data_IF_944168860184
#
_entry.id   IF_944168860184
#
_cell.length_a   1.000
_cell.length_b   1.000
_cell.length_c   1.000
_cell.angle_alpha   90.00
_cell.angle_beta   90.00
_cell.angle_gamma   90.00
#
_symmetry.space_group_name_H-M   'P 1'
#
loop_
_entity.id
_entity.type
_entity.pdbx_description
1 polymer ?
#
# COMPACT_ATOMS: atom_id res chain seq x y z
N UNK A 1 -15.01 30.42 18.13
CA UNK A 1 -14.87 28.94 18.25
C UNK A 1 -14.16 28.35 17.15
N UNK A 2 -12.69 28.06 17.50
CA UNK A 2 -11.69 28.02 16.44
C UNK A 2 -10.28 27.25 17.79
N UNK A 3 -10.01 25.73 17.95
CA UNK A 3 -8.93 25.90 18.59
C UNK A 3 -8.73 24.39 18.44
N UNK A 4 -9.71 23.20 18.59
CA UNK A 4 -10.32 21.56 18.56
C UNK A 4 -8.98 21.25 17.24
N UNK A 5 -9.76 21.25 16.48
CA UNK A 5 -9.51 21.13 14.63
C UNK A 5 -8.04 21.01 14.52
N UNK A 6 -6.91 21.58 14.96
CA UNK A 6 -5.89 21.94 14.83
C UNK A 6 -5.04 20.63 15.80
N UNK A 7 -5.67 20.14 17.16
CA UNK A 7 -5.24 19.19 17.80
C UNK A 7 -5.64 17.79 17.39
N UNK A 8 -7.13 17.84 16.56
CA UNK A 8 -7.37 16.74 15.75
C UNK A 8 -6.85 16.59 14.73
N UNK A 9 -6.72 17.47 13.61
CA UNK A 9 -5.50 17.32 12.71
C UNK A 9 -4.37 16.38 13.07
N UNK A 10 -3.63 17.06 13.84
CA UNK A 10 -2.30 16.68 14.93
C UNK A 10 -2.53 15.47 15.08
N UNK A 11 -3.28 15.02 15.75
CA UNK A 11 -3.69 13.46 16.67
C UNK A 11 -3.94 12.85 15.40
N UNK A 12 -4.75 12.89 14.57
CA UNK A 12 -5.03 11.81 13.34
C UNK A 12 -4.21 11.76 12.22
N UNK A 13 -2.96 12.65 11.87
CA UNK A 13 -1.50 12.37 11.47
C UNK A 13 -0.35 11.73 12.21
N UNK A 14 -0.74 11.58 13.65
CA UNK A 14 0.30 10.51 14.39
C UNK A 14 -0.45 9.34 14.91
N UNK A 15 -1.83 9.16 13.99
CA UNK A 15 -2.48 8.00 14.04
C UNK A 15 -2.20 7.38 12.52
N UNK A 16 -1.70 8.16 12.07
CA UNK A 16 -1.25 7.58 10.42
C UNK A 16 0.26 7.05 10.58
N UNK A 17 1.01 7.72 11.60
CA UNK A 17 2.30 7.12 11.64
C UNK A 17 2.58 6.00 12.43
N UNK A 18 1.39 5.76 13.32
CA UNK A 18 1.56 4.69 14.33
C UNK A 18 0.62 3.67 13.59
N UNK A 19 -0.18 3.68 12.57
CA UNK A 19 -0.66 2.84 11.72
C UNK A 19 0.14 2.43 11.07
N UNK A 20 1.21 3.34 10.38
CA UNK A 20 1.97 2.85 9.23
C UNK A 20 3.32 1.79 10.42
N UNK A 21 3.91 2.10 11.27
CA UNK A 21 4.34 1.04 12.07
C UNK A 21 3.93 -0.09 12.27
N UNK A 22 2.39 -0.47 12.35
CA UNK A 22 2.25 -1.43 13.20
C UNK A 22 1.57 -2.04 11.99
N UNK A 23 1.56 -1.95 10.64
CA UNK A 23 1.27 -2.32 9.17
C UNK A 23 2.48 -3.28 9.00
N UNK A 24 4.20 -2.51 9.36
CA UNK A 24 5.22 -3.34 8.88
C UNK A 24 5.42 -4.42 9.88
N UNK A 25 5.42 -4.07 11.20
CA UNK A 25 5.48 -4.76 12.14
C UNK A 25 4.86 -6.55 11.47
N UNK A 26 2.96 -6.07 11.54
CA UNK A 26 2.07 -7.31 11.25
C UNK A 26 2.86 -7.87 9.90
N UNK A 27 3.00 -7.07 8.54
CA UNK A 27 3.52 -7.66 7.69
C UNK A 27 4.77 -8.43 7.72
N UNK A 28 5.72 -8.28 8.95
CA UNK A 28 6.89 -8.88 9.04
C UNK A 28 6.34 -10.36 9.75
N UNK A 29 5.18 -10.53 10.82
CA UNK A 29 4.88 -11.47 11.36
C UNK A 29 3.48 -12.40 10.26
N UNK A 30 3.79 -11.90 9.25
CA UNK A 30 2.62 -12.54 7.90
C UNK A 30 1.44 -12.25 8.14
N UNK A 31 0.94 -11.35 9.13
CA UNK A 31 -0.25 -11.18 9.50
C UNK A 31 -0.94 -10.14 8.00
N UNK A 32 -0.53 -10.82 7.02
CA UNK A 32 -1.07 -9.71 5.86
C UNK A 32 -2.19 -9.36 6.13
N UNK A 33 -3.51 -9.30 6.46
CA UNK A 33 -4.80 -9.20 6.21
C UNK A 33 -4.88 -7.61 7.05
N UNK A 34 -4.30 -7.77 8.46
CA UNK A 34 -3.87 -7.13 9.59
C UNK A 34 -3.13 -5.97 9.05
N UNK A 35 -1.90 -6.39 8.22
CA UNK A 35 -0.98 -5.20 8.03
C UNK A 35 -1.84 -4.46 6.72
N UNK A 36 -2.60 -4.94 5.73
CA UNK A 36 -3.50 -4.22 5.16
C UNK A 36 -4.72 -2.94 5.51
N UNK A 37 -5.20 -3.65 6.23
CA UNK A 37 -6.03 -2.69 7.23
C UNK A 37 -5.43 -1.53 8.16
N UNK A 38 -4.14 -2.02 8.75
CA UNK A 38 -3.40 -0.88 9.37
C UNK A 38 -2.67 0.39 8.01
N UNK A 39 -2.16 -0.34 6.41
CA UNK A 39 -2.35 0.46 5.89
C UNK A 39 -2.96 1.27 5.09
N UNK A 40 -4.42 0.63 5.24
CA UNK A 40 -5.69 1.45 4.72
C UNK A 40 -5.48 2.55 5.55
N UNK A 41 -5.64 2.92 7.10
CA UNK A 41 -5.90 2.90 8.16
C UNK A 41 -5.08 5.15 7.74
N UNK A 42 -3.58 4.62 7.24
CA UNK A 42 -2.57 5.45 6.90
C UNK A 42 -2.73 6.00 5.99
N UNK A 43 -3.82 5.56 4.67
CA UNK A 43 -3.76 5.97 3.04
C UNK A 43 -5.45 7.10 3.41
N UNK A 44 -6.17 6.47 4.62
CA UNK A 44 -7.31 7.45 5.24
C UNK A 44 -6.94 8.91 5.82
N UNK A 45 -5.80 8.90 5.85
CA UNK A 45 -5.09 10.15 6.62
C UNK A 45 -4.84 11.27 5.78
N UNK A 46 -5.74 12.29 6.32
CA UNK A 46 -6.19 13.42 5.61
C UNK A 46 -4.67 14.68 5.25
N UNK A 47 -4.45 14.79 4.41
CA UNK A 47 -2.73 15.76 4.04
C UNK A 47 -1.81 14.59 4.96
N UNK A 48 -1.59 13.74 4.62
CA UNK A 48 -0.91 12.55 4.46
C UNK A 48 0.70 13.10 3.42
N UNK A 49 2.20 13.10 4.34
CA UNK A 49 2.90 13.81 3.63
C UNK A 49 2.88 12.45 2.18
N UNK A 50 3.62 12.94 1.18
CA UNK A 50 3.72 11.80 0.19
C UNK A 50 4.53 10.95 -0.01
N UNK A 51 5.86 10.73 0.84
CA UNK A 51 6.69 9.76 0.91
C UNK A 51 6.16 9.12 1.85
N UNK A 52 5.43 9.50 2.72
CA UNK A 52 4.69 8.43 3.64
C UNK A 52 3.53 7.32 2.93
N UNK A 53 2.39 8.03 2.09
CA UNK A 53 1.63 7.71 1.00
C UNK A 53 2.12 7.09 0.40
N UNK A 54 3.61 7.03 -0.52
CA UNK A 54 4.06 6.14 -1.39
C UNK A 54 4.44 4.71 -0.29
N UNK A 55 4.65 4.88 0.38
CA UNK A 55 5.61 3.65 1.53
C UNK A 55 4.40 3.02 1.50
N UNK A 56 3.58 3.48 2.49
CA UNK A 56 1.78 2.65 2.33
C UNK A 56 1.18 2.20 1.73
N UNK A 57 1.15 2.88 0.09
CA UNK A 57 0.65 1.87 -0.67
C UNK A 57 1.87 1.05 -1.39
N UNK A 58 2.96 1.10 -1.37
CA UNK A 58 3.85 0.16 -1.89
C UNK A 58 3.83 -1.29 -0.61
N UNK A 59 3.76 -1.15 -0.04
CA UNK A 59 3.69 -1.89 1.40
C UNK A 59 2.22 -2.73 1.34
N UNK A 60 1.23 -2.03 1.32
CA UNK A 60 -0.23 -2.32 1.20
C UNK A 60 0.10 -3.62 -0.24
N UNK A 61 0.50 -2.74 -1.43
CA UNK A 61 0.78 -3.65 -2.70
C UNK A 61 1.51 -5.36 -1.88
N UNK A 62 2.53 -5.10 -0.98
CA UNK A 62 3.13 -6.14 -0.70
C UNK A 62 2.58 -7.36 -0.04
N UNK A 63 1.92 -6.71 1.08
CA UNK A 63 0.88 -7.75 1.55
C UNK A 63 -0.41 -7.87 0.81
N UNK A 64 -1.16 -7.51 -0.39
CA UNK A 64 -2.01 -7.99 -1.07
C UNK A 64 -2.02 -9.22 -1.88
N UNK A 65 0.13 -8.85 -2.56
CA UNK A 65 0.45 -10.20 -3.14
C UNK A 65 0.88 -11.12 -2.68
N UNK A 66 0.93 -10.82 -1.69
CA UNK A 66 1.62 -11.94 -0.47
C UNK A 66 0.44 -12.62 -0.18
N UNK A 67 -0.92 -12.17 -0.09
CA UNK A 67 -2.27 -12.75 0.09
C UNK A 67 -2.92 -13.61 -1.01
N UNK A 68 -2.29 -13.19 -1.99
CA UNK A 68 -3.08 -13.50 -3.34
C UNK A 68 -3.36 -12.65 -4.22
N UNK A 69 -4.27 -11.73 -3.91
CA UNK A 69 -4.91 -10.04 -4.46
C UNK A 69 -3.47 -9.67 -5.24
N UNK A 70 -3.02 -9.86 -6.25
CA UNK A 70 -2.16 -9.59 -7.04
C UNK A 70 -3.47 -7.87 -7.91
N UNK A 71 -4.21 -8.61 -8.56
CA UNK A 71 -5.20 -7.11 -8.84
C UNK A 71 -5.28 -5.88 -8.25
N UNK A 72 -5.27 -6.00 -6.54
CA UNK A 72 -5.51 -5.11 -6.00
C UNK A 72 -3.96 -4.32 -5.86
N UNK A 73 -3.04 -5.08 -5.54
CA UNK A 73 -1.48 -5.22 -5.61
C UNK A 73 -1.63 -4.08 -6.55
N UNK A 74 -1.35 -4.31 -7.76
CA UNK A 74 -1.08 -3.73 -8.96
C UNK A 74 -1.92 -2.07 -8.98
N UNK A 75 -3.09 -2.14 -8.52
CA UNK A 75 -3.73 -0.90 -8.44
C UNK A 75 -2.67 0.10 -7.56
N UNK A 76 -2.96 -0.34 -6.37
CA UNK A 76 -1.53 0.39 -5.25
C UNK A 76 -0.60 0.88 -5.76
N UNK A 77 0.29 -0.06 -6.85
CA UNK A 77 1.32 0.50 -7.31
C UNK A 77 1.07 1.12 -8.52
N UNK A 78 0.40 1.09 -9.09
CA UNK A 78 -0.36 2.52 -10.42
C UNK A 78 -0.56 3.73 -9.50
N UNK A 79 -1.09 3.64 -8.53
CA UNK A 79 -1.74 4.32 -7.53
C UNK A 79 -0.09 5.25 -7.08
N UNK A 80 0.36 4.88 -6.65
CA UNK A 80 2.35 5.20 -6.35
C UNK A 80 3.00 6.15 -7.21
N UNK A 81 2.76 5.49 -8.56
CA UNK A 81 3.66 6.23 -9.60
C UNK A 81 3.00 7.62 -10.12
N UNK A 82 1.26 7.81 -10.20
CA UNK A 82 1.14 9.06 -10.01
C UNK A 82 1.23 10.05 -8.96
N UNK A 83 2.26 9.64 -7.92
CA UNK A 83 2.08 10.44 -6.89
C UNK A 83 3.14 11.66 -7.22
N UNK A 84 2.89 13.02 -6.76
CA UNK A 84 3.72 13.99 -6.73
C UNK A 84 4.70 14.13 -5.55
N UNK A 85 6.02 14.47 -6.12
CA UNK A 85 6.91 14.81 -4.58
C UNK A 85 7.38 13.11 -4.08
N UNK A 86 7.27 11.79 -4.50
CA UNK A 86 7.85 10.86 -4.81
C UNK A 86 9.49 10.55 -5.11
N UNK A 87 10.30 10.30 -4.68
CA UNK A 87 11.72 10.20 -4.97
C UNK A 87 11.66 8.64 -6.05
N UNK A 88 12.63 9.18 -7.41
CA UNK A 88 12.38 8.18 -8.52
C UNK A 88 13.12 6.95 -7.95
N UNK A 89 13.53 6.77 -7.04
CA UNK A 89 13.78 5.43 -6.19
C UNK A 89 12.77 4.67 -6.08
N UNK A 90 11.70 5.23 -5.50
CA UNK A 90 10.36 4.22 -4.96
C UNK A 90 9.66 4.09 -6.36
N UNK A 91 9.45 5.12 -7.18
CA UNK A 91 8.80 5.03 -8.79
C UNK A 91 9.35 3.68 -8.98
N UNK A 92 10.56 3.75 -9.26
CA UNK A 92 11.49 2.58 -9.97
C UNK A 92 11.37 1.50 -9.30
N UNK A 93 11.06 0.82 -7.95
CA UNK A 93 11.00 -0.33 -7.28
C UNK A 93 9.30 -0.55 -7.41
N UNK A 94 8.80 0.59 -7.38
CA UNK A 94 7.37 0.03 -7.71
C UNK A 94 7.12 0.30 -9.04
N UNK A 95 7.62 -0.07 -10.29
CA UNK A 95 7.29 -0.21 -11.47
C UNK A 95 8.08 -1.44 -12.20
N UNK A 96 9.07 -1.43 -11.34
CA UNK A 96 9.64 -3.13 -10.94
C UNK A 96 8.81 -4.47 -10.56
N UNK A 97 8.02 -4.08 -9.40
CA UNK A 97 7.04 -5.00 -9.11
C UNK A 97 5.60 -5.28 -9.77
N UNK A 98 5.93 -4.18 -10.46
CA UNK A 98 4.10 -4.19 -11.06
C UNK A 98 4.82 -4.43 -12.27
N UNK A 99 5.63 -4.80 -13.30
CA UNK A 99 5.98 -5.13 -13.92
C UNK A 99 6.40 -6.71 -13.84
N UNK A 100 6.33 -7.62 -12.92
CA UNK A 100 7.09 -8.58 -12.13
C UNK A 100 5.59 -9.10 -12.13
N UNK A 101 4.37 -8.41 -11.42
CA UNK A 101 3.25 -9.27 -11.32
C UNK A 101 2.14 -9.01 -12.72
N UNK A 102 2.46 -8.24 -13.14
CA UNK A 102 1.89 -7.91 -14.43
C UNK A 102 2.02 -9.88 -15.81
N UNK A 103 3.97 -9.74 -15.67
CA UNK A 103 4.02 -11.03 -16.60
C UNK A 103 3.93 -12.22 -15.38
N UNK A 104 3.28 -12.44 -14.58
CA UNK A 104 2.79 -13.58 -14.11
C UNK A 104 1.16 -14.19 -13.73
N UNK A 105 0.56 -13.20 -14.77
CA UNK A 105 -0.57 -13.73 -14.76
C UNK A 105 -1.05 -15.76 -13.98
N UNK A 106 -0.86 -15.48 -12.80
CA UNK A 106 -1.20 -17.12 -12.29
C UNK A 106 -2.22 -17.58 -13.48
N UNK A 107 -1.78 -19.06 -13.39
CA UNK A 107 -2.28 -20.04 -14.25
C UNK A 107 -3.76 -20.69 -14.39
N UNK A 108 -4.42 -19.41 -13.84
CA UNK A 108 -6.20 -20.17 -13.29
C UNK A 108 -6.67 -19.56 -14.66
N UNK A 109 -5.77 -19.42 -15.73
CA UNK A 109 -6.36 -19.18 -17.21
C UNK A 109 -5.97 -20.45 -17.86
N UNK A 110 -5.94 -20.95 -17.44
CA UNK A 110 -5.77 -21.95 -18.60
C UNK A 110 -7.13 -22.81 -19.04
N UNK A 111 -7.75 -22.64 -19.97
CA UNK A 111 -8.88 -23.64 -19.97
C UNK A 111 -8.31 -25.04 -20.51
N UNK A 112 -9.47 -26.03 -19.85
CA UNK A 112 -8.45 -27.07 -19.31
C UNK A 112 -8.39 -27.99 -20.45
N UNK A 113 -6.95 -28.50 -20.08
CA UNK A 113 -6.60 -29.41 -20.96
C UNK A 113 -7.32 -30.25 -21.45
N UNK A 114 -7.92 -30.95 -22.60
CA UNK A 114 -8.14 -31.87 -22.81
C UNK A 114 -7.12 -33.01 -23.42
N UNK A 115 -6.82 -33.95 -22.73
CA UNK A 115 -6.59 -35.37 -23.23
C UNK A 115 -7.64 -35.95 -23.86
#
# INVERSE_FOLDING_TARGET
>A
MSGNWFKELFTVRKRGVLAFRRGMVLANVRQYAKAIDAYTTVLATPDIEAGLQAMALYNRALALSASGDKPAAAVDLEQLLLLSGVSATIKTEARRKLVRMKRNPTLTDRPGGNR
#
